data_IF_439782929517
#
_entry.id   IF_439782929517
#
_cell.length_a   1.000
_cell.length_b   1.000
_cell.length_c   1.000
_cell.angle_alpha   90.00
_cell.angle_beta   90.00
_cell.angle_gamma   90.00
#
_symmetry.space_group_name_H-M   'P 1'
#
loop_
_entity.id
_entity.type
_entity.pdbx_description
1 polymer ?
#
# COMPACT_ATOMS: atom_id res chain seq x y z
N UNK A 1 -57.07 -12.28 38.86
CA UNK A 1 -56.12 -12.53 39.96
C UNK A 1 -54.83 -10.94 38.96
N UNK A 2 -54.68 -10.22 39.88
CA UNK A 2 -53.43 -10.11 40.96
C UNK A 2 -52.45 -9.97 40.07
N UNK A 3 -51.27 -8.93 40.45
CA UNK A 3 -49.91 -9.03 40.37
C UNK A 3 -49.61 -9.27 38.76
N UNK A 4 -48.16 -8.44 38.32
CA UNK A 4 -47.37 -7.44 39.13
C UNK A 4 -46.64 -6.60 38.25
N UNK A 5 -46.05 -5.67 37.75
CA UNK A 5 -45.89 -4.47 38.14
C UNK A 5 -44.53 -3.19 37.92
N UNK A 6 -44.52 -2.03 38.02
CA UNK A 6 -43.37 -1.31 37.94
C UNK A 6 -43.24 -0.70 36.38
N UNK A 7 -42.97 0.50 36.10
CA UNK A 7 -42.51 2.42 36.46
C UNK A 7 -43.60 3.23 36.02
N UNK A 8 -43.82 4.09 37.06
CA UNK A 8 -43.56 5.67 37.68
C UNK A 8 -42.95 6.87 36.58
N UNK A 9 -43.72 7.33 36.14
CA UNK A 9 -44.79 8.68 36.49
C UNK A 9 -43.78 10.34 36.96
N UNK A 10 -43.81 11.37 36.64
CA UNK A 10 -43.88 13.28 37.03
C UNK A 10 -42.91 13.05 35.76
N UNK A 11 -43.77 14.54 35.31
CA UNK A 11 -44.13 15.58 35.65
C UNK A 11 -43.07 16.74 36.38
N UNK A 12 -43.03 17.82 36.48
CA UNK A 12 -43.76 19.08 35.97
C UNK A 12 -42.28 20.24 35.25
N UNK A 13 -42.60 21.16 34.43
CA UNK A 13 -42.77 22.63 34.54
C UNK A 13 -43.04 23.04 33.80
N UNK A 14 -43.94 24.30 33.26
CA UNK A 14 -43.55 25.36 32.10
C UNK A 14 -43.36 26.44 32.85
N UNK A 15 -42.56 27.13 31.66
CA UNK A 15 -42.69 28.56 31.72
C UNK A 15 -42.26 29.58 29.98
N UNK A 16 -42.59 31.06 30.35
CA UNK A 16 -42.67 31.56 29.23
C UNK A 16 -41.22 31.84 28.43
N UNK A 17 -41.07 32.14 27.13
CA UNK A 17 -39.61 32.86 26.69
C UNK A 17 -40.08 34.68 27.00
N UNK A 18 -38.94 35.23 26.94
CA UNK A 18 -39.37 36.48 26.30
C UNK A 18 -37.88 36.61 25.23
N UNK A 19 -38.22 37.20 24.10
CA UNK A 19 -36.88 37.63 22.81
C UNK A 19 -35.84 39.12 23.92
N UNK A 20 -34.86 38.66 23.28
CA UNK A 20 -33.89 39.72 23.52
C UNK A 20 -32.84 39.86 22.55
N UNK A 21 -33.01 40.93 21.98
CA UNK A 21 -31.94 41.29 20.81
C UNK A 21 -30.68 41.81 20.81
N UNK A 22 -29.76 41.59 19.95
CA UNK A 22 -28.76 42.23 19.59
C UNK A 22 -27.86 42.83 20.66
N UNK A 23 -26.69 42.39 21.26
CA UNK A 23 -25.58 43.15 21.82
C UNK A 23 -24.29 42.42 21.70
N UNK A 24 -23.29 43.06 20.83
CA UNK A 24 -21.91 43.14 20.70
C UNK A 24 -21.11 41.73 21.06
N UNK A 25 -20.78 40.68 19.93
CA UNK A 25 -19.89 40.00 19.89
C UNK A 25 -18.71 40.29 19.84
N UNK A 26 -17.86 40.78 20.46
CA UNK A 26 -16.34 41.33 20.04
C UNK A 26 -15.07 41.12 21.38
N UNK A 27 -15.81 40.52 22.38
CA UNK A 27 -15.50 41.00 24.23
C UNK A 27 -14.70 39.36 24.86
N UNK A 28 -15.52 38.20 24.08
CA UNK A 28 -15.06 36.98 24.59
C UNK A 28 -13.94 35.98 23.77
N UNK A 29 -13.04 37.20 23.62
CA UNK A 29 -11.58 36.07 22.02
C UNK A 29 -10.66 35.79 23.17
N UNK A 30 -10.03 36.60 24.65
CA UNK A 30 -9.37 36.73 25.39
C UNK A 30 -9.14 36.03 26.46
N UNK A 31 -9.56 35.31 26.87
CA UNK A 31 -9.72 34.44 28.32
C UNK A 31 -9.85 33.17 28.59
N UNK A 32 -9.68 32.48 27.14
CA UNK A 32 -10.33 31.21 27.18
C UNK A 32 -8.81 30.16 26.57
N UNK A 33 -7.69 30.79 26.24
CA UNK A 33 -6.34 30.59 25.45
C UNK A 33 -5.32 29.57 26.63
N UNK A 34 -5.74 29.52 27.76
CA UNK A 34 -5.00 29.04 29.08
C UNK A 34 -5.34 28.00 29.44
N UNK A 35 -5.30 26.60 28.90
CA UNK A 35 -5.25 25.75 29.84
C UNK A 35 -5.94 23.80 29.54
N UNK A 36 -5.66 24.05 27.91
CA UNK A 36 -5.53 22.15 27.06
C UNK A 36 -4.85 22.38 25.96
N UNK A 37 -3.55 22.51 26.55
CA UNK A 37 -2.36 21.85 26.24
C UNK A 37 -1.95 20.39 26.67
N UNK A 38 -2.80 19.35 26.11
CA UNK A 38 -2.18 18.22 27.07
C UNK A 38 -1.19 17.72 26.00
N UNK A 39 -0.22 17.59 26.13
CA UNK A 39 0.71 17.17 25.70
C UNK A 39 0.57 15.37 24.95
N UNK A 40 0.23 15.92 24.23
CA UNK A 40 0.26 14.27 23.17
C UNK A 40 1.37 13.47 23.19
N UNK A 41 1.40 12.24 23.96
CA UNK A 41 2.05 11.41 24.38
C UNK A 41 3.50 10.90 22.82
N UNK A 42 4.34 11.36 23.22
CA UNK A 42 5.39 11.47 21.59
C UNK A 42 5.51 9.85 21.46
N UNK A 43 5.07 9.81 20.30
CA UNK A 43 5.81 8.50 19.62
C UNK A 43 6.91 7.94 20.34
N UNK A 44 7.04 6.51 20.30
CA UNK A 44 8.06 5.66 21.01
C UNK A 44 9.33 5.67 19.64
N UNK A 45 10.13 7.37 19.94
CA UNK A 45 11.35 7.54 18.82
C UNK A 45 11.98 5.83 18.76
N UNK A 46 11.41 4.76 17.65
CA UNK A 46 12.17 3.47 17.41
C UNK A 46 13.54 4.27 16.38
N UNK A 47 14.93 3.66 17.45
CA UNK A 47 16.28 4.19 16.97
C UNK A 47 15.86 3.25 15.93
N UNK A 48 16.15 3.27 14.18
CA UNK A 48 16.65 2.65 13.39
C UNK A 48 18.03 1.85 14.04
N UNK A 49 18.20 0.43 13.95
CA UNK A 49 19.75 0.08 14.28
C UNK A 49 20.34 0.77 13.17
N UNK A 50 21.61 0.83 13.45
CA UNK A 50 22.71 1.31 12.63
C UNK A 50 22.89 0.37 10.82
N UNK A 51 22.37 0.79 10.22
CA UNK A 51 22.15 0.65 8.92
C UNK A 51 23.37 -0.16 8.41
N UNK A 52 23.86 -1.52 8.27
CA UNK A 52 24.80 -2.26 8.12
C UNK A 52 25.33 -2.76 6.53
N UNK A 53 25.39 -1.54 5.67
CA UNK A 53 25.45 -1.47 4.48
C UNK A 53 27.07 -1.95 4.00
N UNK A 54 27.08 -2.76 3.39
CA UNK A 54 28.42 -2.83 2.29
C UNK A 54 28.76 -1.71 2.01
N UNK A 55 29.89 -0.82 2.18
CA UNK A 55 30.82 0.06 1.53
C UNK A 55 30.99 -0.22 0.41
N UNK A 56 30.67 0.95 -0.42
CA UNK A 56 30.60 0.79 -2.42
C UNK A 56 29.60 0.34 -3.18
N UNK A 57 28.39 0.02 -2.22
CA UNK A 57 27.00 -0.37 -2.76
C UNK A 57 26.60 0.68 -3.19
N UNK A 58 25.57 1.30 -4.48
CA UNK A 58 24.90 2.57 -4.59
C UNK A 58 23.80 1.94 -5.40
N UNK A 59 22.78 2.67 -5.57
CA UNK A 59 21.88 2.37 -6.40
C UNK A 59 21.97 1.82 -7.87
N UNK A 60 22.89 1.73 -8.16
CA UNK A 60 23.31 1.04 -9.48
C UNK A 60 23.94 -0.09 -10.28
N UNK A 61 24.68 -0.35 -8.27
CA UNK A 61 25.08 -1.51 -8.10
C UNK A 61 23.95 -2.80 -8.21
N UNK A 62 23.71 -3.93 -9.34
CA UNK A 62 22.97 -4.92 -9.14
C UNK A 62 23.78 -6.19 -8.33
N UNK A 63 23.21 -5.85 -7.51
CA UNK A 63 22.88 -6.73 -5.98
C UNK A 63 22.46 -8.34 -6.48
N UNK A 64 21.77 -8.44 -7.77
CA UNK A 64 20.53 -9.71 -7.76
C UNK A 64 22.19 -11.19 -8.30
N UNK A 65 21.58 -12.26 -7.97
CA UNK A 65 22.15 -13.11 -8.53
C UNK A 65 23.82 -13.51 -8.69
N UNK A 66 24.57 -12.77 -7.06
CA UNK A 66 25.54 -12.74 -7.01
C UNK A 66 26.26 -13.29 -6.24
N UNK A 67 25.30 -13.88 -4.90
CA UNK A 67 26.19 -14.42 -3.72
C UNK A 67 27.00 -13.57 -3.04
N UNK A 68 27.06 -12.73 -2.80
CA UNK A 68 28.01 -11.69 -2.63
C UNK A 68 27.95 -10.71 -1.59
N UNK A 69 26.50 -9.79 -2.12
CA UNK A 69 26.23 -8.57 -1.22
C UNK A 69 25.03 -9.26 0.06
N UNK A 70 25.38 -10.13 0.76
CA UNK A 70 24.54 -10.54 1.79
C UNK A 70 24.28 -9.51 2.90
N UNK A 71 24.70 -8.61 3.23
CA UNK A 71 24.77 -7.46 4.25
C UNK A 71 23.75 -7.07 3.86
N UNK A 72 23.65 -6.60 2.61
CA UNK A 72 22.03 -6.00 1.99
C UNK A 72 21.30 -6.04 2.94
N UNK A 73 20.60 -7.32 2.48
CA UNK A 73 19.35 -7.99 2.54
C UNK A 73 19.24 -9.14 4.35
N UNK A 74 20.50 -8.93 5.05
CA UNK A 74 20.78 -9.87 6.21
C UNK A 74 21.11 -9.22 7.11
N UNK A 75 21.07 -9.29 8.21
CA UNK A 75 21.53 -8.62 9.57
C UNK A 75 22.84 -9.72 10.01
N UNK A 76 23.18 -10.83 9.87
CA UNK A 76 24.02 -12.00 9.58
C UNK A 76 24.46 -12.75 8.84
N UNK A 77 25.01 -13.62 8.35
CA UNK A 77 25.05 -14.87 7.25
C UNK A 77 24.28 -15.85 7.39
N UNK A 78 22.91 -16.29 6.17
CA UNK A 78 22.14 -16.93 7.10
C UNK A 78 22.36 -18.23 6.88
N UNK A 79 21.98 -18.97 8.02
CA UNK A 79 21.76 -20.54 8.82
C UNK A 79 20.68 -21.29 7.97
N UNK A 80 21.05 -22.24 6.86
CA UNK A 80 20.01 -23.54 6.40
C UNK A 80 19.23 -24.01 7.28
N UNK A 81 17.68 -24.20 7.41
CA UNK A 81 16.96 -24.30 8.19
C UNK A 81 16.67 -23.69 9.07
N UNK A 82 17.42 -22.49 9.54
CA UNK A 82 17.16 -21.83 11.00
C UNK A 82 16.54 -20.63 10.20
N UNK A 83 16.35 -19.48 11.19
CA UNK A 83 15.91 -18.17 10.84
C UNK A 83 16.82 -17.67 10.10
N UNK A 84 16.14 -16.84 9.14
CA UNK A 84 17.05 -16.15 7.94
C UNK A 84 17.68 -14.95 8.44
N UNK A 85 17.38 -14.44 9.26
CA UNK A 85 18.00 -12.74 9.98
C UNK A 85 18.35 -11.75 8.88
N UNK A 86 16.60 -11.47 8.01
CA UNK A 86 16.32 -10.29 7.07
C UNK A 86 16.90 -9.62 7.98
N UNK A 87 17.12 -8.47 7.79
CA UNK A 87 17.20 -6.93 8.14
C UNK A 87 15.19 -6.39 8.42
N UNK A 88 15.37 -5.78 8.77
CA UNK A 88 13.70 -5.05 9.03
C UNK A 88 13.20 -6.18 9.34
N UNK A 89 13.38 -7.31 9.68
CA UNK A 89 12.25 -8.34 10.66
C UNK A 89 11.65 -8.71 9.22
N UNK A 90 12.25 -8.77 7.50
CA UNK A 90 11.90 -9.41 6.88
C UNK A 90 10.45 -8.63 6.15
N UNK A 91 10.89 -7.32 5.99
CA UNK A 91 9.42 -6.42 5.66
C UNK A 91 10.50 -6.43 3.94
N UNK A 92 9.87 -6.96 3.35
CA UNK A 92 10.58 -7.08 1.94
C UNK A 92 9.96 -5.56 0.50
N UNK A 93 9.30 -4.14 1.97
CA UNK A 93 9.33 -3.39 1.26
C UNK A 93 10.53 -2.37 1.33
N UNK A 94 11.10 -2.85 2.42
CA UNK A 94 11.95 -1.87 3.09
C UNK A 94 13.66 -2.62 2.31
N UNK A 95 13.24 -4.07 1.94
CA UNK A 95 14.90 -4.88 2.32
C UNK A 95 14.74 -4.18 0.45
N UNK A 96 13.72 -4.05 -0.17
CA UNK A 96 13.81 -3.97 -1.94
C UNK A 96 13.79 -2.79 -2.45
N UNK A 97 13.96 -1.45 -1.46
CA UNK A 97 13.68 -0.03 -1.44
C UNK A 97 14.35 0.31 -3.46
N UNK A 98 15.17 -0.26 -3.30
CA UNK A 98 16.12 0.07 -4.63
C UNK A 98 15.20 0.09 -5.67
N UNK A 99 14.02 -0.56 -6.39
CA UNK A 99 12.88 -0.33 -7.28
C UNK A 99 11.98 0.29 -6.94
N UNK A 100 12.47 1.39 -6.36
CA UNK A 100 11.02 2.15 -6.24
C UNK A 100 9.64 2.12 -5.29
N UNK A 101 10.26 1.80 -3.93
CA UNK A 101 9.01 1.26 -3.20
C UNK A 101 8.54 2.35 -2.26
N UNK A 102 7.58 3.23 -2.58
CA UNK A 102 6.89 3.98 -0.89
C UNK A 102 5.80 2.72 -0.56
N UNK A 103 5.92 2.56 0.57
CA UNK A 103 4.57 1.99 1.12
C UNK A 103 3.55 3.04 0.80
N UNK A 104 1.79 1.93 0.25
CA UNK A 104 0.67 2.64 0.04
C UNK A 104 0.85 3.18 -1.68
N UNK A 105 1.88 3.16 -2.16
CA UNK A 105 1.71 4.12 -3.56
C UNK A 105 2.10 2.84 -4.35
N UNK A 106 2.32 1.52 -3.99
CA UNK A 106 2.55 0.40 -4.64
C UNK A 106 1.44 -0.46 -5.34
N UNK A 107 1.54 -0.58 -6.54
CA UNK A 107 0.42 -1.27 -7.78
C UNK A 107 0.67 -2.50 -7.81
N UNK A 108 1.44 -3.34 -7.32
CA UNK A 108 1.66 -4.72 -7.22
C UNK A 108 0.72 -5.19 -5.95
N UNK A 109 -0.33 -6.73 -6.52
CA UNK A 109 -1.16 -6.76 -5.31
C UNK A 109 -0.66 -7.75 -3.83
N UNK A 110 0.11 -6.94 -3.07
CA UNK A 110 0.93 -7.67 -1.67
C UNK A 110 0.32 -6.88 -0.36
N UNK A 111 -0.37 -7.68 0.37
CA UNK A 111 -0.31 -7.62 1.86
C UNK A 111 -2.42 -7.83 1.61
N UNK A 112 -2.61 -8.13 0.72
CA UNK A 112 -4.22 -8.77 0.30
C UNK A 112 -4.38 -10.27 0.44
N UNK A 113 -5.50 -10.15 0.79
CA UNK A 113 -5.86 -11.90 1.44
C UNK A 113 -6.73 -11.77 -0.07
N UNK A 114 -6.16 -13.28 -0.44
CA UNK A 114 -6.87 -14.15 -1.66
C UNK A 114 -8.37 -14.32 -1.50
N UNK A 115 -9.44 -14.34 -2.70
CA UNK A 115 -10.33 -14.55 -2.28
C UNK A 115 -10.38 -16.50 -2.33
N UNK A 116 -11.74 -16.93 -1.73
CA UNK A 116 -11.08 -18.77 -1.19
C UNK A 116 -10.89 -19.40 -2.41
N UNK A 117 -12.02 -18.96 -3.62
CA UNK A 117 -11.76 -19.53 -4.89
C UNK A 117 -10.25 -19.48 -5.48
N UNK A 118 -9.04 -18.44 -5.08
CA UNK A 118 -7.94 -18.01 -5.46
C UNK A 118 -7.38 -18.89 -4.52
N UNK A 119 -7.67 -19.05 -3.24
CA UNK A 119 -6.79 -20.00 -2.36
C UNK A 119 -6.36 -21.06 -2.72
N UNK A 120 -7.86 -21.45 -3.48
CA UNK A 120 -7.83 -22.83 -3.86
C UNK A 120 -7.12 -23.48 -5.42
N UNK A 121 -6.77 -22.24 -5.82
CA UNK A 121 -6.02 -22.23 -7.56
C UNK A 121 -4.82 -21.85 -6.92
N UNK A 122 -3.99 -21.43 -6.24
CA UNK A 122 -3.07 -20.57 -5.28
C UNK A 122 -1.93 -21.90 -5.54
N UNK A 123 -0.80 -22.06 -6.74
CA UNK A 123 0.04 -23.43 -6.08
C UNK A 123 0.87 -23.44 -4.65
N UNK A 124 1.07 -24.81 -4.29
CA UNK A 124 1.84 -24.92 -3.08
C UNK A 124 3.36 -24.47 -3.15
N UNK A 125 4.21 -24.22 -4.24
CA UNK A 125 5.12 -23.57 -4.08
C UNK A 125 4.81 -21.71 -4.07
N UNK A 126 4.14 -21.02 -4.29
CA UNK A 126 2.96 -19.99 -3.88
C UNK A 126 3.12 -19.54 -2.29
N UNK A 127 3.77 -19.34 -1.44
CA UNK A 127 3.47 -19.65 -0.02
C UNK A 127 2.53 -18.16 0.18
N UNK A 128 1.83 -18.06 0.87
CA UNK A 128 0.90 -16.67 1.53
C UNK A 128 2.01 -16.61 2.83
N UNK A 129 2.08 -15.15 3.27
CA UNK A 129 2.29 -14.48 4.74
C UNK A 129 1.61 -14.12 5.10
N UNK A 130 1.10 -15.14 6.17
CA UNK A 130 -0.13 -14.83 7.10
C UNK A 130 -1.59 -14.61 6.38
N UNK A 131 -1.23 -15.49 6.05
CA UNK A 131 -2.46 -15.53 4.99
C UNK A 131 -2.82 -14.44 3.58
N UNK A 132 -1.79 -13.78 3.63
CA UNK A 132 -2.00 -12.61 2.55
C UNK A 132 -0.79 -12.62 0.96
N UNK A 133 -1.43 -12.49 -0.17
CA UNK A 133 -0.03 -12.05 -0.98
C UNK A 133 1.22 -11.37 -0.44
N UNK A 134 1.98 -11.67 -0.96
CA UNK A 134 3.53 -11.07 -0.41
C UNK A 134 4.69 -10.61 -1.30
N UNK A 135 5.12 -10.24 -0.93
CA UNK A 135 6.57 -10.25 -2.88
C UNK A 135 6.89 -11.86 -2.77
N UNK A 136 7.55 -12.46 -1.86
CA UNK A 136 7.64 -13.96 -1.36
C UNK A 136 6.94 -15.14 -2.15
N UNK A 137 5.83 -14.66 -2.63
CA UNK A 137 4.57 -15.16 -2.89
C UNK A 137 4.78 -15.52 -4.56
N UNK A 138 5.01 -14.24 -5.14
CA UNK A 138 5.49 -14.32 -6.72
C UNK A 138 6.55 -14.24 -6.79
N UNK A 139 7.89 -14.24 -5.98
CA UNK A 139 9.24 -14.05 -6.09
C UNK A 139 9.56 -14.87 -5.11
N UNK A 140 10.71 -16.04 -5.89
CA UNK A 140 11.63 -16.55 -5.58
C UNK A 140 12.79 -16.00 -4.77
N UNK A 141 13.03 -14.78 -3.49
CA UNK A 141 14.24 -14.13 -2.82
C UNK A 141 15.24 -14.61 -2.72
N UNK A 142 15.07 -16.19 -2.43
CA UNK A 142 16.17 -16.95 -2.21
C UNK A 142 17.52 -17.27 -3.23
N UNK A 143 16.33 -17.05 -4.82
CA UNK A 143 17.33 -17.18 -6.05
C UNK A 143 18.27 -15.74 -6.20
N UNK A 144 18.20 -14.12 -5.76
CA UNK A 144 19.29 -13.63 -5.50
C UNK A 144 20.51 -14.20 -4.35
N UNK A 145 20.31 -14.61 -3.81
CA UNK A 145 21.23 -15.35 -2.68
C UNK A 145 22.40 -16.16 -3.62
N UNK A 146 21.85 -16.93 -4.65
CA UNK A 146 22.74 -17.78 -5.63
C UNK A 146 23.21 -16.74 -6.84
N UNK A 147 24.80 -17.45 -7.19
CA UNK A 147 25.22 -16.83 -7.96
C UNK A 147 25.18 -17.88 -9.11
N UNK A 148 23.97 -17.79 -10.32
CA UNK A 148 23.24 -18.33 -10.95
C UNK A 148 23.39 -17.47 -12.35
N UNK A 149 23.99 -17.30 -13.10
CA UNK A 149 24.39 -16.65 -14.31
C UNK A 149 23.15 -17.01 -15.72
N UNK A 150 22.59 -18.05 -15.54
CA UNK A 150 21.66 -18.66 -16.27
C UNK A 150 20.35 -18.28 -15.87
N UNK A 151 19.97 -17.97 -14.60
CA UNK A 151 18.90 -17.48 -14.22
C UNK A 151 19.14 -15.75 -14.15
N UNK A 152 19.79 -15.41 -13.81
CA UNK A 152 20.35 -13.75 -13.97
C UNK A 152 19.74 -13.45 -15.49
N UNK A 153 19.86 -14.30 -16.74
CA UNK A 153 19.11 -13.96 -18.01
C UNK A 153 17.80 -14.36 -18.07
N UNK A 154 17.56 -15.75 -17.84
CA UNK A 154 16.18 -16.47 -18.35
C UNK A 154 14.92 -15.90 -16.97
N UNK A 155 15.33 -15.45 -16.14
CA UNK A 155 14.66 -15.26 -14.45
C UNK A 155 15.23 -13.88 -13.99
N UNK A 156 15.07 -12.83 -14.44
CA UNK A 156 15.71 -11.26 -13.85
C UNK A 156 14.93 -11.13 -12.83
N UNK A 157 13.77 -11.36 -12.65
CA UNK A 157 12.88 -10.84 -11.70
C UNK A 157 12.46 -11.71 -10.86
N UNK A 158 13.65 -12.99 -10.60
CA UNK A 158 13.34 -13.86 -9.92
C UNK A 158 11.92 -14.35 -9.24
N UNK A 159 11.11 -14.55 -10.41
CA UNK A 159 9.87 -14.99 -10.42
C UNK A 159 9.81 -16.50 -10.11
N UNK A 160 8.93 -16.79 -8.75
CA UNK A 160 8.12 -18.39 -8.55
C UNK A 160 7.85 -19.08 -10.08
N UNK A 161 8.20 -20.35 -10.18
CA UNK A 161 7.79 -21.04 -11.68
C UNK A 161 8.54 -20.74 -12.92
N UNK A 162 9.34 -19.41 -13.29
CA UNK A 162 9.74 -19.08 -14.17
C UNK A 162 10.79 -19.94 -14.95
N UNK A 163 10.74 -19.88 -16.59
CA UNK A 163 10.99 -18.76 -17.22
C UNK A 163 9.17 -18.78 -17.08
N UNK A 164 8.82 -17.66 -17.77
CA UNK A 164 7.59 -17.15 -18.37
C UNK A 164 7.87 -16.77 -19.79
N UNK A 165 6.57 -16.49 -20.67
CA UNK A 165 6.86 -15.82 -21.73
C UNK A 165 6.43 -14.64 -21.82
N UNK A 166 5.44 -14.59 -20.78
CA UNK A 166 4.95 -12.98 -20.45
C UNK A 166 4.60 -12.97 -18.89
N UNK A 167 4.85 -12.06 -18.01
CA UNK A 167 4.59 -11.51 -16.90
C UNK A 167 3.44 -11.85 -16.76
N UNK A 168 2.00 -11.80 -17.47
CA UNK A 168 0.91 -12.13 -16.96
C UNK A 168 0.75 -13.86 -16.69
N UNK A 169 1.55 -14.79 -17.42
CA UNK A 169 1.66 -16.12 -17.25
C UNK A 169 1.32 -16.66 -15.84
N UNK A 170 2.64 -15.52 -14.85
CA UNK A 170 2.77 -15.92 -13.34
C UNK A 170 1.26 -15.58 -13.23
N UNK A 171 -0.05 -14.12 -13.37
CA UNK A 171 -0.80 -14.23 -12.97
C UNK A 171 -2.30 -15.89 -12.79
N UNK A 172 -1.83 -16.15 -13.64
CA UNK A 172 -2.52 -17.21 -14.56
C UNK A 172 -2.32 -18.46 -13.57
N UNK A 173 -1.51 -18.70 -12.96
CA UNK A 173 -1.32 -19.80 -11.62
C UNK A 173 -1.79 -19.36 -10.92
N UNK A 174 -2.97 -18.34 -10.74
CA UNK A 174 -3.67 -17.81 -9.41
C UNK A 174 -5.05 -17.99 -9.91
N UNK A 175 -5.54 -16.77 -11.04
CA UNK A 175 -6.63 -16.19 -11.66
C UNK A 175 -6.50 -17.90 -13.14
N UNK A 176 -8.03 -17.56 -13.73
CA UNK A 176 -8.61 -17.73 -14.71
C UNK A 176 -8.41 -17.65 -15.81
N UNK A 177 -7.52 -17.65 -16.24
CA UNK A 177 -7.06 -16.74 -17.85
C UNK A 177 -8.25 -16.27 -18.69
N UNK A 178 -8.99 -16.75 -18.74
CA UNK A 178 -10.44 -16.89 -19.71
C UNK A 178 -11.43 -16.53 -18.98
N UNK A 179 -10.98 -15.69 -17.74
CA UNK A 179 -12.13 -14.51 -16.77
C UNK A 179 -11.19 -13.80 -16.60
N UNK A 180 -10.03 -13.33 -16.75
CA UNK A 180 -9.07 -12.32 -16.54
C UNK A 180 -9.38 -11.30 -17.44
N UNK A 181 -10.46 -10.34 -16.61
CA UNK A 181 -9.63 -9.13 -17.72
C UNK A 181 -9.14 -8.15 -16.62
N UNK A 182 -7.94 -7.68 -17.21
CA UNK A 182 -6.99 -6.52 -16.89
C UNK A 182 -8.05 -5.05 -15.84
N UNK A 183 -7.46 -4.60 -14.91
CA UNK A 183 -8.33 -3.65 -14.10
C UNK A 183 -7.84 -2.47 -15.52
N UNK A 184 -8.93 -2.11 -16.15
CA UNK A 184 -8.40 -0.64 -16.87
C UNK A 184 -8.74 0.77 -15.86
N UNK A 185 -8.15 0.97 -15.61
CA UNK A 185 -8.38 2.31 -14.75
C UNK A 185 -9.11 3.57 -15.48
N UNK A 186 -8.92 3.47 -16.99
CA UNK A 186 -9.93 5.02 -17.73
C UNK A 186 -10.92 4.55 -17.83
N UNK A 187 -11.39 3.37 -17.28
CA UNK A 187 -13.24 3.27 -17.76
C UNK A 187 -13.71 3.76 -16.51
N UNK A 188 -13.62 5.30 -15.98
CA UNK A 188 -13.95 5.38 -14.31
C UNK A 188 -15.44 5.42 -14.23
N UNK A 189 -16.19 5.14 -15.16
CA UNK A 189 -17.53 5.30 -15.00
C UNK A 189 -18.47 3.86 -15.19
N UNK A 190 -19.83 3.19 -14.46
CA UNK A 190 -20.47 2.39 -15.14
C UNK A 190 -21.46 2.55 -16.77
N UNK A 191 -21.79 1.78 -16.58
CA UNK A 191 -23.08 1.73 -17.93
C UNK A 191 -23.87 2.78 -17.68
N UNK A 192 -24.33 3.50 -16.83
CA UNK A 192 -25.08 3.71 -15.97
C UNK A 192 -24.66 5.13 -15.76
N UNK A 193 -23.59 5.50 -16.32
CA UNK A 193 -22.58 6.65 -15.67
C UNK A 193 -22.37 7.26 -14.47
N UNK A 194 -22.74 6.19 -13.72
CA UNK A 194 -21.82 6.57 -12.12
C UNK A 194 -20.49 6.19 -11.91
N UNK A 195 -19.81 7.48 -10.86
CA UNK A 195 -18.48 7.18 -10.99
C UNK A 195 -18.14 5.84 -10.23
N UNK A 196 -16.68 4.74 -10.92
CA UNK A 196 -16.31 4.12 -10.03
C UNK A 196 -15.33 4.77 -9.36
N UNK A 197 -16.00 4.49 -7.48
CA UNK A 197 -15.19 5.63 -6.52
C UNK A 197 -13.66 4.40 -6.35
N UNK A 198 -13.58 3.29 -6.66
CA UNK A 198 -12.50 2.64 -6.13
C UNK A 198 -11.43 2.58 -7.82
N UNK A 199 -11.60 2.82 -8.89
CA UNK A 199 -10.67 3.02 -9.73
C UNK A 199 -10.15 4.68 -9.54
N UNK A 200 -10.87 5.80 -9.08
CA UNK A 200 -10.10 7.13 -8.48
C UNK A 200 -9.10 6.64 -7.95
N UNK A 201 -9.07 6.07 -6.92
CA UNK A 201 -7.97 5.43 -5.74
C UNK A 201 -6.97 5.23 -6.11
N UNK A 202 -6.77 4.85 -7.89
CA UNK A 202 -5.24 4.12 -8.45
C UNK A 202 -4.33 5.34 -8.79
N UNK A 203 -4.79 6.24 -8.69
CA UNK A 203 -4.03 7.76 -9.12
C UNK A 203 -4.36 8.73 -7.78
N UNK A 204 -5.41 9.06 -7.25
CA UNK A 204 -5.35 10.26 -6.07
C UNK A 204 -5.87 9.61 -4.85
N UNK A 205 -5.40 10.12 -3.81
CA UNK A 205 -5.44 10.00 -2.28
C UNK A 205 -6.68 9.58 -1.64
N UNK A 206 -7.66 10.01 -2.45
CA UNK A 206 -9.41 10.28 -1.95
C UNK A 206 -9.67 10.39 -2.99
N UNK A 207 -11.11 10.10 -3.51
CA UNK A 207 -11.77 10.44 -4.24
C UNK A 207 -12.07 12.05 -4.33
N UNK A 208 -11.77 12.43 -5.85
CA UNK A 208 -11.90 13.82 -5.98
C UNK A 208 -13.03 15.04 -5.97
N UNK A 209 -13.52 15.69 -5.38
CA UNK A 209 -15.26 15.90 -6.07
C UNK A 209 -15.29 16.87 -7.22
N UNK A 210 -15.92 15.73 -8.00
CA UNK A 210 -16.01 16.13 -9.59
C UNK A 210 -16.71 17.42 -9.94
N UNK A 211 -17.17 17.78 -9.20
CA UNK A 211 -18.31 19.76 -9.44
C UNK A 211 -17.30 20.65 -8.90
N UNK A 212 -16.80 20.50 -7.71
CA UNK A 212 -15.92 21.43 -6.80
C UNK A 212 -14.52 21.44 -7.05
N UNK A 213 -13.47 20.32 -7.46
CA UNK A 213 -12.45 20.67 -7.40
C UNK A 213 -11.53 20.77 -8.64
N UNK A 214 -10.70 21.43 -8.75
CA UNK A 214 -9.91 21.88 -10.18
C UNK A 214 -8.72 20.94 -10.36
N UNK A 215 -7.93 20.80 -10.97
CA UNK A 215 -6.96 20.00 -11.58
C UNK A 215 -5.60 20.06 -10.22
N UNK A 216 -5.23 21.16 -10.06
CA UNK A 216 -4.13 21.53 -9.14
C UNK A 216 -4.43 21.27 -7.83
N UNK A 217 -5.87 21.19 -7.72
CA UNK A 217 -6.40 20.91 -5.78
C UNK A 217 -6.12 19.53 -5.81
N UNK A 218 -6.62 18.28 -6.61
CA UNK A 218 -7.03 17.14 -6.60
C UNK A 218 -5.48 16.73 -5.58
N UNK A 219 -5.57 15.66 -4.80
CA UNK A 219 -4.61 14.88 -3.96
C UNK A 219 -4.06 14.02 -4.87
N UNK A 220 -3.27 13.85 -5.50
CA UNK A 220 -2.66 11.97 -6.38
C UNK A 220 -1.42 11.74 -5.05
N UNK A 221 -1.59 10.29 -5.48
CA UNK A 221 -0.68 9.31 -4.65
C UNK A 221 0.84 9.23 -4.92
N UNK A 222 1.32 10.18 -6.01
CA UNK A 222 2.63 10.46 -6.67
C UNK A 222 2.34 11.50 -7.96
N UNK A 223 3.65 11.86 -8.06
CA UNK A 223 4.39 12.69 -9.36
C UNK A 223 3.12 11.90 -10.77
N UNK A 224 2.49 12.37 -11.15
CA UNK A 224 1.20 12.41 -12.49
C UNK A 224 2.17 11.36 -13.56
N UNK A 225 3.32 11.74 -13.80
CA UNK A 225 3.70 10.94 -15.13
C UNK A 225 4.24 9.74 -14.22
N UNK A 226 4.80 9.41 -13.31
CA UNK A 226 5.21 8.05 -12.77
C UNK A 226 3.79 7.26 -12.46
N UNK A 227 2.61 7.79 -12.27
CA UNK A 227 0.81 6.93 -12.00
C UNK A 227 1.23 6.34 -13.47
N UNK A 228 1.02 7.09 -14.71
CA UNK A 228 0.69 6.55 -16.13
C UNK A 228 1.72 5.77 -16.42
N UNK A 229 3.02 5.91 -16.25
CA UNK A 229 4.01 5.04 -16.93
C UNK A 229 4.08 3.69 -16.13
N UNK A 230 3.95 3.32 -14.91
CA UNK A 230 3.60 1.68 -14.09
C UNK A 230 2.94 1.16 -14.71
N UNK A 231 1.90 1.50 -16.08
CA UNK A 231 1.45 0.79 -17.36
C UNK A 231 2.06 0.77 -18.58
N UNK A 232 2.27 2.21 -18.71
CA UNK A 232 2.55 2.84 -19.82
C UNK A 232 4.10 3.12 -20.18
N UNK A 233 4.65 2.11 -19.89
CA UNK A 233 6.36 1.85 -19.51
C UNK A 233 7.02 1.69 -20.87
N UNK A 234 6.28 1.96 -22.03
CA UNK A 234 6.86 1.71 -23.53
C UNK A 234 6.48 3.38 -24.04
N UNK A 235 5.18 3.66 -23.82
CA UNK A 235 4.86 4.90 -24.01
C UNK A 235 5.55 6.38 -23.49
N UNK A 236 6.36 6.23 -22.00
CA UNK A 236 7.10 6.97 -21.74
C UNK A 236 7.82 7.89 -22.49
N UNK A 237 8.86 6.90 -23.35
CA UNK A 237 9.72 7.97 -24.51
C UNK A 237 8.89 8.59 -25.32
N UNK A 238 7.61 9.05 -25.53
CA UNK A 238 6.82 9.23 -26.59
C UNK A 238 5.71 10.72 -25.81
N UNK A 239 6.04 9.89 -24.51
CA UNK A 239 5.15 11.28 -23.93
C UNK A 239 5.52 13.14 -24.36
N UNK A 240 4.93 13.56 -24.37
CA UNK A 240 5.36 15.35 -24.94
C UNK A 240 6.44 15.78 -24.23
N UNK A 241 6.57 15.42 -22.84
CA UNK A 241 7.03 16.34 -22.29
C UNK A 241 8.74 15.83 -21.58
N UNK A 242 8.72 14.29 -22.72
CA UNK A 242 10.13 13.87 -22.92
C UNK A 242 10.72 13.93 -24.44
N UNK A 243 10.13 15.17 -24.84
CA UNK A 243 10.66 15.29 -26.26
C UNK A 243 11.62 16.64 -26.33
#
# INVERSE_FOLDING_TARGET
MKRSTILIIFLIVLLALPVFAEENMEDIATEIVTEVVAEAPAEPIIETPAETHIEGVTEKTDIHYTGKYCAECHEKTPIKDKDKSLKFGGDFTRLCKCHGYEPGTYIHPVDIFPSEEKKKKIPKEFPLTKGKISCGTCHDIYLQCQKNTRFKVLNKRFLRGAPYVSRTDLCFRCHDERKYTMLNPHNQLTPDGKIIIEKCLYCHKVKPDEIHEHFNEVKLIGNLEVLCYRCHLKQSKMHPINA
#
